data_IF_371419436201
#
_entry.id   IF_371419436201
#
_cell.length_a   1.000
_cell.length_b   1.000
_cell.length_c   1.000
_cell.angle_alpha   90.00
_cell.angle_beta   90.00
_cell.angle_gamma   90.00
#
_symmetry.space_group_name_H-M   'P 1'
#
loop_
_entity.id
_entity.type
_entity.pdbx_description
1 polymer ?
#
# COMPACT_ATOMS: atom_id res chain seq x y z
N UNK A 1 11.51 -7.97 -18.25
CA UNK A 1 12.48 -6.99 -17.13
C UNK A 1 12.04 -6.28 -15.94
N UNK A 2 12.96 -6.82 -14.46
CA UNK A 2 12.58 -5.54 -13.36
C UNK A 2 13.81 -4.85 -13.75
N UNK A 3 12.92 -3.27 -13.24
CA UNK A 3 13.67 -2.83 -13.67
C UNK A 3 14.77 -2.25 -12.31
N UNK A 4 15.89 -2.72 -12.34
CA UNK A 4 16.41 -2.27 -10.94
C UNK A 4 17.12 -1.00 -10.31
N UNK A 5 16.87 0.33 -11.42
CA UNK A 5 16.97 1.47 -10.99
C UNK A 5 15.57 2.13 -9.94
N UNK A 6 14.22 1.14 -10.51
CA UNK A 6 13.19 1.31 -9.58
C UNK A 6 12.95 0.52 -8.40
N UNK A 7 13.97 -0.57 -7.80
CA UNK A 7 13.99 -1.29 -6.82
C UNK A 7 14.38 -0.25 -6.11
N UNK A 8 15.98 0.40 -6.42
CA UNK A 8 16.85 1.30 -6.07
C UNK A 8 16.02 2.17 -4.87
N UNK A 9 15.29 3.16 -6.10
CA UNK A 9 14.47 4.43 -5.41
C UNK A 9 13.00 3.82 -4.43
N UNK A 10 12.80 2.38 -4.83
CA UNK A 10 12.09 1.87 -3.48
C UNK A 10 12.04 1.73 -2.90
N UNK A 11 13.51 1.09 -2.74
CA UNK A 11 14.16 0.82 -0.89
C UNK A 11 14.58 2.43 -0.23
N UNK A 12 15.22 3.86 -1.42
CA UNK A 12 15.48 4.90 -0.66
C UNK A 12 14.17 5.57 -0.21
N UNK A 13 12.97 5.32 -0.70
CA UNK A 13 11.76 5.98 -0.37
C UNK A 13 11.44 5.12 0.85
N UNK A 14 11.43 4.13 1.12
CA UNK A 14 10.90 3.17 2.47
C UNK A 14 12.27 3.39 3.62
N UNK A 15 13.39 3.62 2.91
CA UNK A 15 14.41 4.59 4.13
C UNK A 15 14.21 5.56 4.87
N UNK A 16 13.88 6.32 4.05
CA UNK A 16 13.06 7.95 4.40
C UNK A 16 11.65 7.71 5.16
N UNK A 17 11.11 6.92 5.10
CA UNK A 17 9.88 6.44 5.93
C UNK A 17 10.25 6.09 7.53
N UNK A 18 11.46 5.26 7.12
CA UNK A 18 11.85 5.02 8.72
C UNK A 18 12.82 6.32 10.01
N UNK A 19 13.11 7.39 8.78
CA UNK A 19 13.52 8.33 9.53
C UNK A 19 12.12 9.34 9.18
N UNK A 20 11.31 9.49 9.71
CA UNK A 20 9.67 9.88 9.73
C UNK A 20 9.92 11.14 8.94
N UNK A 21 10.27 11.04 7.82
CA UNK A 21 10.52 11.72 6.51
C UNK A 21 9.47 11.27 5.81
N UNK A 22 7.81 11.38 6.62
CA UNK A 22 6.82 10.84 5.79
C UNK A 22 6.81 11.92 3.97
N UNK A 23 7.08 12.85 4.20
CA UNK A 23 6.64 13.99 2.88
C UNK A 23 8.08 13.04 1.67
N UNK A 24 8.83 13.37 2.15
CA UNK A 24 10.19 12.33 0.99
C UNK A 24 9.92 11.00 1.00
N UNK A 25 9.10 10.73 1.52
CA UNK A 25 8.78 9.34 1.57
C UNK A 25 7.63 8.95 0.36
N UNK A 26 7.03 9.89 0.54
CA UNK A 26 5.57 9.85 -0.41
C UNK A 26 5.62 10.14 -1.76
N UNK A 27 6.94 11.02 -2.08
CA UNK A 27 7.26 11.93 -3.10
C UNK A 27 8.34 10.95 -3.98
N UNK A 28 9.23 10.08 -3.33
CA UNK A 28 10.05 8.89 -3.60
C UNK A 28 9.09 7.84 -4.03
N UNK A 29 7.75 7.29 -3.35
CA UNK A 29 7.24 6.77 -4.56
C UNK A 29 6.47 7.20 -5.32
N UNK A 30 5.87 8.54 -5.20
CA UNK A 30 5.35 9.17 -7.01
C UNK A 30 6.45 9.11 -7.89
N UNK A 31 7.62 9.06 -7.72
CA UNK A 31 8.93 8.93 -8.43
C UNK A 31 8.50 7.65 -9.18
N UNK A 32 8.71 6.74 -8.44
CA UNK A 32 8.88 5.08 -9.01
C UNK A 32 7.41 5.17 -9.65
N UNK A 33 6.32 5.62 -9.37
CA UNK A 33 4.75 5.29 -9.81
C UNK A 33 5.25 5.95 -11.30
N UNK A 34 5.79 7.23 -11.27
CA UNK A 34 5.98 7.56 -12.61
C UNK A 34 6.86 7.07 -13.92
N UNK A 35 7.97 5.88 -13.24
CA UNK A 35 8.29 5.13 -14.06
C UNK A 35 7.79 3.94 -14.30
N UNK A 36 6.96 3.58 -13.13
CA UNK A 36 5.94 2.61 -13.02
C UNK A 36 4.95 2.52 -12.77
N UNK A 37 4.25 3.05 -14.03
CA UNK A 37 2.62 2.81 -13.10
C UNK A 37 1.51 1.88 -12.74
N UNK A 38 2.34 0.56 -12.69
CA UNK A 38 1.48 -0.42 -12.35
C UNK A 38 2.33 -1.26 -11.27
N UNK A 39 3.35 -0.43 -10.46
CA UNK A 39 4.00 -1.15 -9.20
C UNK A 39 2.94 -1.14 -8.13
N UNK A 40 2.81 -2.35 -8.20
CA UNK A 40 1.71 -2.53 -6.82
C UNK A 40 2.33 -2.80 -5.20
N UNK A 41 3.95 -2.63 -5.28
CA UNK A 41 4.12 -2.49 -3.86
C UNK A 41 4.92 -1.18 -3.58
N UNK A 42 4.86 -0.22 -4.68
CA UNK A 42 4.80 1.58 -4.02
C UNK A 42 4.06 1.61 -4.05
N UNK A 43 2.60 1.56 -4.56
CA UNK A 43 1.10 1.94 -4.40
C UNK A 43 1.13 1.59 -2.76
N UNK A 44 1.04 -0.08 -2.60
CA UNK A 44 0.97 -0.22 -0.89
C UNK A 44 2.27 0.58 0.35
N UNK A 45 3.45 1.12 -0.24
CA UNK A 45 3.87 1.46 0.62
C UNK A 45 3.50 2.96 0.68
N UNK A 46 3.33 3.46 -0.35
CA UNK A 46 2.61 4.87 -0.24
C UNK A 46 1.21 5.05 0.43
N UNK A 47 0.40 4.20 0.58
CA UNK A 47 -0.57 3.50 1.39
C UNK A 47 -0.55 3.35 2.95
N UNK A 48 0.53 2.74 3.27
CA UNK A 48 0.89 2.62 3.96
C UNK A 48 1.45 4.35 5.11
N UNK A 49 2.33 5.00 4.71
CA UNK A 49 3.06 5.86 4.94
C UNK A 49 1.49 7.22 5.09
N UNK A 50 0.50 7.45 4.28
CA UNK A 50 -0.60 8.03 4.02
C UNK A 50 -1.42 7.85 5.09
N UNK A 51 -1.64 6.40 5.69
CA UNK A 51 -2.12 5.55 6.75
C UNK A 51 -1.49 6.36 8.21
N UNK A 52 -0.47 6.13 8.57
CA UNK A 52 -0.03 6.48 9.65
C UNK A 52 0.54 8.35 9.89
N UNK A 53 0.40 8.91 8.48
CA UNK A 53 -0.10 10.37 8.49
C UNK A 53 -1.93 10.43 8.98
N UNK A 54 -2.59 9.61 9.29
CA UNK A 54 -3.93 9.71 9.17
C UNK A 54 -4.68 10.12 8.00
N UNK A 55 -3.97 9.99 6.95
CA UNK A 55 -4.74 10.28 5.71
C UNK A 55 -5.69 9.26 4.69
N UNK A 56 -6.55 8.71 5.08
CA UNK A 56 -7.15 7.76 5.47
C UNK A 56 -7.90 7.32 3.94
N UNK A 57 -8.23 8.19 3.44
CA UNK A 57 -9.18 8.04 1.95
C UNK A 57 -7.84 8.02 1.07
N UNK A 58 -6.75 8.57 1.07
CA UNK A 58 -6.03 8.65 0.11
C UNK A 58 -5.08 6.97 0.12
N UNK A 59 -4.65 6.62 1.64
CA UNK A 59 -4.07 5.55 1.57
C UNK A 59 -4.91 4.34 0.86
N UNK A 60 -6.38 4.15 1.41
CA UNK A 60 -7.42 3.22 0.88
C UNK A 60 -7.55 3.53 -0.92
N UNK A 61 -7.54 4.16 -1.48
CA UNK A 61 -7.40 4.99 -2.98
C UNK A 61 -6.05 3.87 -3.29
N UNK A 62 -4.70 4.35 -2.41
CA UNK A 62 -3.49 3.48 -2.64
C UNK A 62 -3.25 2.20 -3.05
N UNK A 63 -4.00 1.51 -1.32
CA UNK A 63 -4.28 -0.04 -1.47
C UNK A 63 -5.12 -0.65 -2.49
N UNK A 64 -6.60 0.32 -3.25
CA UNK A 64 -7.45 -0.12 -4.26
C UNK A 64 -6.14 -0.45 -5.23
N UNK A 65 -5.36 0.62 -5.57
CA UNK A 65 -4.51 0.93 -6.76
C UNK A 65 -3.64 -0.39 -6.98
N UNK A 66 -2.73 -0.66 -5.10
CA UNK A 66 -1.89 -1.79 -5.71
C UNK A 66 -2.64 -3.23 -5.64
N UNK A 67 -4.12 -3.55 -5.02
CA UNK A 67 -4.70 -4.52 -5.14
C UNK A 67 -4.93 -5.02 -6.31
N UNK A 68 -5.16 -3.69 -7.50
CA UNK A 68 -5.80 -3.77 -8.68
C UNK A 68 -4.84 -4.50 -9.52
N UNK A 69 -3.50 -4.29 -9.19
CA UNK A 69 -2.19 -4.77 -9.60
C UNK A 69 -1.75 -5.99 -9.27
N UNK A 70 -1.91 -6.28 -7.90
CA UNK A 70 -1.56 -7.39 -7.18
C UNK A 70 -2.77 -8.28 -6.55
N UNK A 71 -3.92 -8.26 -7.07
CA UNK A 71 -5.16 -8.96 -6.41
C UNK A 71 -4.91 -9.95 -5.16
N UNK A 72 -3.95 -10.94 -5.37
CA UNK A 72 -3.82 -11.51 -4.34
C UNK A 72 -2.79 -10.79 -2.98
N UNK A 73 -2.66 -9.76 -2.75
CA UNK A 73 -1.77 -9.44 -1.84
C UNK A 73 -2.38 -9.39 -0.40
N UNK A 74 -2.43 -10.62 0.25
CA UNK A 74 -3.07 -10.40 1.37
C UNK A 74 -2.45 -9.59 2.46
N UNK A 75 -1.40 -9.34 2.41
CA UNK A 75 -1.26 -7.39 3.26
C UNK A 75 -2.09 -6.44 3.17
N UNK A 76 -2.25 -6.12 1.73
CA UNK A 76 -2.28 -5.46 1.19
C UNK A 76 -4.57 -5.29 1.69
N UNK A 77 -4.60 -6.05 1.43
CA UNK A 77 -5.97 -6.29 2.11
C UNK A 77 -6.62 -6.36 3.59
N UNK A 78 -5.41 -6.70 4.24
CA UNK A 78 -5.44 -6.63 5.70
C UNK A 78 -5.50 -5.03 6.16
N UNK A 79 -4.11 -4.61 5.62
CA UNK A 79 -3.67 -2.59 5.68
C UNK A 79 -5.01 -1.96 5.37
N UNK A 80 -5.82 -2.56 3.88
CA UNK A 80 -6.72 -1.97 3.72
C UNK A 80 -7.82 -1.34 4.57
N UNK A 81 -8.59 -3.15 5.06
CA UNK A 81 -9.44 -3.31 6.13
C UNK A 81 -8.98 -2.64 7.51
N UNK A 82 -7.93 -2.35 7.93
CA UNK A 82 -7.26 -1.73 9.09
C UNK A 82 -7.42 -0.20 9.07
N UNK A 83 -7.37 0.44 7.28
CA UNK A 83 -7.37 1.73 7.15
C UNK A 83 -8.67 2.36 7.33
N UNK A 84 -9.77 1.46 6.65
CA UNK A 84 -10.90 1.19 6.68
C UNK A 84 -11.98 1.39 7.93
N UNK A 85 -11.23 0.56 8.92
CA UNK A 85 -11.94 0.75 10.55
C UNK A 85 -11.39 1.89 11.12
N UNK A 86 -9.98 2.81 10.76
CA UNK A 86 -9.80 3.99 11.48
C UNK A 86 -10.58 4.88 11.12
N UNK A 87 -11.19 5.09 9.75
CA UNK A 87 -11.48 6.04 8.82
C UNK A 87 -13.19 5.73 9.04
N UNK A 88 -13.67 5.02 9.76
CA UNK A 88 -14.76 4.49 10.61
C UNK A 88 -15.94 3.54 9.67
N UNK A 89 -15.61 3.20 8.40
CA UNK A 89 -16.34 2.36 7.43
C UNK A 89 -15.96 1.03 8.31
N UNK A 90 -16.48 0.86 9.30
CA UNK A 90 -16.92 -0.10 9.63
C UNK A 90 -16.89 -2.11 8.94
N UNK A 91 -18.18 -1.45 8.34
CA UNK A 91 -18.40 -2.35 6.69
C UNK A 91 -17.82 -3.18 5.77
N UNK A 92 -17.04 -2.11 5.42
CA UNK A 92 -15.75 -2.24 4.25
C UNK A 92 -14.77 -2.81 4.61
N UNK A 93 -14.53 -2.83 6.49
CA UNK A 93 -13.44 -3.19 6.82
C UNK A 93 -13.17 -4.56 7.47
N UNK A 94 -14.44 -5.14 7.60
CA UNK A 94 -14.84 -6.74 7.88
C UNK A 94 -14.27 -7.23 6.48
N UNK A 95 -14.89 -6.95 5.20
CA UNK A 95 -14.84 -7.79 3.81
C UNK A 95 -13.28 -7.83 3.76
N UNK A 96 -12.99 -6.41 4.02
CA UNK A 96 -11.54 -6.86 3.35
C UNK A 96 -10.24 -7.76 4.30
N UNK A 97 -10.83 -8.05 5.44
CA UNK A 97 -10.06 -8.21 6.66
C UNK A 97 -9.94 -9.59 6.17
N UNK A 98 -11.59 -10.16 5.85
CA UNK A 98 -11.59 -11.54 5.29
C UNK A 98 -11.40 -12.02 4.56
N UNK A 99 -11.14 -10.89 3.24
CA UNK A 99 -10.46 -11.44 1.63
C UNK A 99 -9.03 -11.55 1.98
N UNK A 100 -8.52 -10.64 2.58
CA UNK A 100 -6.90 -10.62 3.39
C UNK A 100 -6.52 -12.20 3.96
N UNK A 101 -7.27 -12.23 4.72
CA UNK A 101 -7.13 -13.47 5.80
C UNK A 101 -7.17 -15.26 4.63
N UNK A 102 -7.96 -15.54 4.11
CA UNK A 102 -8.62 -16.26 3.17
C UNK A 102 -7.66 -16.32 2.30
N UNK A 103 -6.66 -15.23 1.71
CA UNK A 103 -5.68 -15.28 0.81
C UNK A 103 -4.52 -16.09 1.35
N UNK A 104 -4.17 -15.60 3.26
CA UNK A 104 -3.34 -15.77 3.97
C UNK A 104 -3.10 -17.43 4.19
N UNK A 105 -4.49 -17.80 4.52
CA UNK A 105 -4.51 -19.65 4.86
C UNK A 105 -4.48 -20.37 3.87
N UNK A 106 -4.56 -19.66 2.33
CA UNK A 106 -4.37 -20.59 1.16
C UNK A 106 -5.48 -21.95 1.10
N UNK A 107 -6.68 -21.30 1.14
CA UNK A 107 -7.52 -22.32 0.62
C UNK A 107 -7.30 -23.07 -0.79
N UNK A 108 -7.33 -23.94 -1.14
CA UNK A 108 -6.83 -24.47 -2.25
C UNK A 108 -8.16 -24.43 -3.22
#
# INVERSE_FOLDING_TARGET
MINPHVEIMLRQANEKKYHEDYAKAIEGYDQVLKIDPRHARAFHSKGNVLDMLGRYEEAISCYESALMYDPFNAETWYNKGITLNRAGCKNDSVECIQRGLSLAVGDL
#
